data_IF_588509545343
#
_entry.id   IF_588509545343
#
_cell.length_a   1.000
_cell.length_b   1.000
_cell.length_c   1.000
_cell.angle_alpha   90.00
_cell.angle_beta   90.00
_cell.angle_gamma   90.00
#
_symmetry.space_group_name_H-M   'P 1'
#
loop_
_entity.id
_entity.type
_entity.pdbx_description
1 polymer ?
#
# COMPACT_ATOMS: atom_id res chain seq x y z
N UNK A 1 -16.90 8.95 -5.75
CA UNK A 1 -17.07 7.97 -4.87
C UNK A 1 -15.58 7.43 -4.22
N UNK A 2 -14.66 7.75 -5.24
CA UNK A 2 -13.14 7.51 -4.33
C UNK A 2 -11.80 7.93 -4.51
N UNK A 3 -12.24 9.39 -4.76
CA UNK A 3 -10.70 10.25 -5.33
C UNK A 3 -9.28 10.03 -5.10
N UNK A 4 -9.53 10.05 -3.56
CA UNK A 4 -8.06 9.20 -2.90
C UNK A 4 -7.59 8.05 -3.54
N UNK A 5 -8.21 7.11 -3.85
CA UNK A 5 -7.75 5.79 -4.61
C UNK A 5 -6.93 5.78 -5.63
N UNK A 6 -8.32 6.85 -6.15
CA UNK A 6 -7.78 7.27 -7.94
C UNK A 6 -7.00 7.66 -8.24
N UNK A 7 -6.91 9.06 -7.80
CA UNK A 7 -5.47 9.81 -7.09
C UNK A 7 -4.22 8.84 -7.08
N UNK A 8 -4.12 8.31 -5.99
CA UNK A 8 -3.20 7.44 -5.22
C UNK A 8 -3.03 6.31 -6.23
N UNK A 9 -3.66 5.93 -7.49
CA UNK A 9 -3.22 4.93 -8.32
C UNK A 9 -2.42 6.09 -9.45
N UNK A 10 -2.88 6.93 -9.89
CA UNK A 10 -2.57 8.14 -11.30
C UNK A 10 -1.20 8.45 -10.42
N UNK A 11 -0.81 8.57 -9.45
CA UNK A 11 0.35 8.55 -9.10
C UNK A 11 1.90 7.47 -8.75
N UNK A 12 1.09 6.55 -7.85
CA UNK A 12 1.74 5.31 -7.73
C UNK A 12 1.89 4.62 -9.43
N UNK A 13 1.56 4.80 -10.47
CA UNK A 13 1.63 4.31 -11.37
C UNK A 13 2.79 5.15 -12.01
N UNK A 14 2.18 6.60 -12.51
CA UNK A 14 2.98 7.32 -13.46
C UNK A 14 4.05 7.88 -12.75
N UNK A 15 3.88 8.47 -11.45
CA UNK A 15 4.72 8.89 -10.93
C UNK A 15 5.92 7.93 -9.88
N UNK A 16 4.95 7.29 -9.07
CA UNK A 16 5.75 5.82 -8.59
C UNK A 16 6.57 5.25 -9.67
N UNK A 17 6.49 4.02 -10.14
CA UNK A 17 6.95 3.04 -10.87
C UNK A 17 7.50 3.99 -12.23
N UNK A 18 6.91 4.85 -13.31
CA UNK A 18 7.68 5.47 -13.84
C UNK A 18 9.01 6.43 -13.60
N UNK A 19 9.49 6.74 -12.36
CA UNK A 19 10.67 7.21 -11.52
C UNK A 19 11.81 6.84 -11.35
N UNK A 20 12.87 6.89 -11.13
CA UNK A 20 13.95 6.47 -10.75
C UNK A 20 14.91 5.83 -11.77
N UNK A 21 15.92 6.60 -12.02
CA UNK A 21 17.44 6.41 -12.85
C UNK A 21 18.03 5.65 -12.34
N UNK A 22 18.37 3.77 -13.04
CA UNK A 22 19.21 3.11 -12.26
C UNK A 22 20.50 3.24 -12.71
N UNK A 23 21.91 3.44 -12.35
CA UNK A 23 23.24 3.43 -12.46
C UNK A 23 23.59 2.35 -12.67
N UNK A 24 23.94 2.08 -14.18
CA UNK A 24 24.16 1.53 -15.11
C UNK A 24 26.19 1.20 -15.60
N UNK A 25 26.63 0.59 -15.84
CA UNK A 25 27.40 -0.11 -16.45
C UNK A 25 27.28 -0.63 -17.73
N UNK A 26 27.22 -0.40 -18.93
CA UNK A 26 26.38 -1.05 -19.94
C UNK A 26 27.45 -1.87 -20.91
N UNK A 27 29.02 -1.53 -20.88
CA UNK A 27 29.91 -2.30 -20.95
C UNK A 27 31.13 -2.01 -20.41
N UNK A 28 32.24 -2.31 -20.26
CA UNK A 28 33.46 -2.18 -19.41
C UNK A 28 33.85 -0.57 -19.77
N UNK A 29 33.96 0.17 -19.09
CA UNK A 29 34.19 1.70 -18.64
C UNK A 29 33.05 2.11 -19.49
N UNK A 30 31.74 1.80 -19.81
CA UNK A 30 30.47 2.55 -20.45
C UNK A 30 29.70 3.21 -19.30
N UNK A 31 28.97 3.80 -18.73
CA UNK A 31 28.59 4.43 -17.60
C UNK A 31 27.31 5.51 -18.17
N UNK A 32 26.16 5.14 -17.46
CA UNK A 32 24.81 6.01 -17.78
C UNK A 32 25.11 7.58 -16.66
N UNK A 33 25.91 7.41 -15.97
CA UNK A 33 26.56 8.32 -14.91
C UNK A 33 27.86 9.00 -14.94
N UNK A 34 28.55 9.82 -14.33
CA UNK A 34 30.01 10.48 -14.66
C UNK A 34 30.35 9.36 -13.37
N UNK A 35 31.77 8.65 -13.49
CA UNK A 35 32.37 7.24 -12.99
C UNK A 35 33.48 8.29 -12.33
N UNK A 36 33.92 8.93 -12.63
CA UNK A 36 35.14 10.00 -12.89
C UNK A 36 34.81 11.11 -11.70
N UNK A 37 33.74 11.53 -11.40
CA UNK A 37 33.01 12.52 -10.44
C UNK A 37 31.36 11.72 -10.13
N UNK A 38 31.44 11.03 -9.37
CA UNK A 38 30.25 10.66 -9.66
C UNK A 38 29.03 10.91 -8.30
N UNK A 39 28.29 10.89 -8.46
CA UNK A 39 27.29 11.56 -7.71
C UNK A 39 27.00 10.86 -5.85
N UNK A 40 26.63 12.35 -5.30
CA UNK A 40 26.92 12.17 -3.76
C UNK A 40 26.09 10.80 -3.31
N UNK A 41 25.65 9.84 -2.56
CA UNK A 41 24.59 9.31 -2.01
C UNK A 41 24.23 10.08 -1.01
N UNK A 42 22.82 10.24 -1.05
CA UNK A 42 21.82 11.07 -0.19
C UNK A 42 21.84 10.95 1.13
N UNK A 43 22.37 9.10 1.47
CA UNK A 43 21.89 8.50 2.57
C UNK A 43 23.54 8.29 3.60
N UNK A 44 24.57 8.98 2.36
CA UNK A 44 26.01 8.50 3.07
C UNK A 44 26.64 10.17 3.57
N UNK A 45 26.47 10.61 2.45
CA UNK A 45 27.22 11.69 1.88
C UNK A 45 28.24 11.68 1.57
N UNK A 46 28.94 10.49 0.88
CA UNK A 46 30.20 9.75 -0.24
C UNK A 46 29.52 9.57 -1.59
N UNK A 47 30.59 9.80 -2.15
CA UNK A 47 30.32 9.14 -3.72
C UNK A 47 29.86 7.70 -4.00
N UNK A 48 28.76 7.54 -4.82
CA UNK A 48 28.51 6.26 -5.27
C UNK A 48 29.46 4.78 -5.48
N UNK A 49 29.68 4.19 -5.05
CA UNK A 49 30.56 3.38 -5.41
C UNK A 49 29.50 1.63 -5.83
N UNK A 50 28.76 1.51 -6.14
CA UNK A 50 27.87 0.74 -6.20
C UNK A 50 27.09 0.62 -7.87
N UNK A 51 26.49 0.00 -8.48
CA UNK A 51 25.65 -0.20 -9.83
C UNK A 51 25.47 -1.20 -10.67
N UNK A 52 25.04 -0.87 -11.18
CA UNK A 52 24.07 -2.64 -12.25
C UNK A 52 25.75 -2.36 -13.53
N UNK A 53 26.04 -4.18 -13.65
CA UNK A 53 26.79 -4.46 -14.53
C UNK A 53 26.37 -4.39 -15.75
N UNK A 54 27.14 -5.33 -16.77
CA UNK A 54 26.98 -5.82 -17.68
C UNK A 54 25.96 -7.00 -17.65
N UNK A 55 24.92 -6.84 -17.96
CA UNK A 55 23.82 -8.05 -18.26
C UNK A 55 22.90 -8.03 -16.91
N UNK A 56 23.45 -7.29 -15.90
CA UNK A 56 22.67 -7.20 -14.41
C UNK A 56 21.34 -6.28 -14.46
N UNK A 57 19.87 -7.24 -14.15
CA UNK A 57 18.84 -6.12 -13.89
C UNK A 57 18.35 -6.30 -12.40
N UNK A 58 17.45 -5.25 -12.57
CA UNK A 58 16.73 -4.95 -10.64
C UNK A 58 16.56 -6.03 -10.32
N UNK A 59 15.47 -7.13 -11.44
CA UNK A 59 14.66 -8.49 -10.72
C UNK A 59 15.58 -9.52 -10.37
N UNK A 60 17.02 -9.30 -11.28
CA UNK A 60 18.19 -10.53 -10.83
C UNK A 60 18.99 -10.04 -9.42
N UNK A 61 19.12 -8.45 -9.58
CA UNK A 61 20.03 -8.28 -8.17
C UNK A 61 19.16 -8.43 -6.90
N UNK A 62 17.66 -7.95 -7.03
CA UNK A 62 17.30 -8.13 -5.80
C UNK A 62 16.41 -9.75 -5.37
N UNK A 63 16.06 -10.09 -6.64
CA UNK A 63 15.37 -11.37 -6.36
C UNK A 63 14.43 -11.07 -6.09
N UNK A 64 13.69 -11.76 -4.76
CA UNK A 64 12.40 -12.23 -4.07
C UNK A 64 11.86 -10.49 -3.50
N UNK A 65 12.71 -9.71 -3.38
CA UNK A 65 12.61 -8.38 -3.02
C UNK A 65 12.05 -7.50 -3.78
N UNK A 66 12.43 -7.85 -5.04
CA UNK A 66 12.60 -6.96 -6.28
C UNK A 66 11.06 -6.40 -6.64
N UNK A 67 9.94 -7.20 -6.79
CA UNK A 67 8.58 -6.56 -6.97
C UNK A 67 8.01 -6.19 -5.90
N UNK A 68 8.43 -6.52 -4.16
CA UNK A 68 7.43 -5.73 -3.12
C UNK A 68 8.54 -4.62 -2.36
N UNK A 69 9.81 -4.28 -3.01
CA UNK A 69 10.42 -3.02 -2.92
C UNK A 69 10.26 -1.92 -3.95
N UNK A 70 9.59 -2.51 -4.97
CA UNK A 70 9.27 -1.42 -5.97
C UNK A 70 7.57 -1.09 -5.57
N UNK A 71 6.93 -1.84 -5.49
CA UNK A 71 5.55 -1.59 -5.74
C UNK A 71 5.81 -0.75 -4.12
N UNK A 72 6.31 -1.20 -3.04
CA UNK A 72 6.19 0.10 -1.90
C UNK A 72 7.14 1.40 -2.20
N UNK A 73 8.00 1.21 -3.17
CA UNK A 73 8.08 2.92 -3.59
C UNK A 73 7.51 3.30 -4.20
N UNK A 74 6.90 2.79 -4.90
CA UNK A 74 5.91 3.59 -5.61
C UNK A 74 4.53 3.92 -5.32
N UNK A 75 3.68 2.62 -3.85
CA UNK A 75 3.18 3.01 -3.10
C UNK A 75 3.60 4.46 -2.07
N UNK A 76 5.17 4.86 -1.67
CA UNK A 76 5.33 5.88 -1.22
C UNK A 76 5.49 6.70 -1.92
N UNK A 77 6.12 7.02 -3.34
CA UNK A 77 5.50 8.13 -3.58
C UNK A 77 4.46 8.73 -4.06
N UNK A 78 3.42 7.93 -4.44
CA UNK A 78 1.59 8.33 -4.66
C UNK A 78 1.54 8.82 -3.35
N UNK A 79 1.96 8.29 -2.30
CA UNK A 79 1.65 8.64 -0.79
C UNK A 79 2.16 10.34 -0.13
N UNK A 80 3.32 10.44 -0.75
CA UNK A 80 4.38 11.45 -0.48
C UNK A 80 3.62 12.95 -0.92
N UNK A 81 3.71 12.15 -2.66
CA UNK A 81 2.70 13.60 -3.44
C UNK A 81 1.42 14.09 -2.75
N UNK A 82 0.55 13.51 -1.72
CA UNK A 82 -0.56 13.32 -2.04
C UNK A 82 -0.81 14.95 -1.34
N UNK A 83 -0.30 15.55 -0.49
CA UNK A 83 -0.01 16.69 0.05
C UNK A 83 0.39 18.06 -0.95
N UNK A 84 0.35 17.94 -2.06
CA UNK A 84 1.01 18.63 -3.15
C UNK A 84 -0.26 18.99 -3.71
N UNK A 85 -0.52 20.77 -3.49
CA UNK A 85 -1.53 21.55 -3.86
C UNK A 85 -2.11 21.94 -5.60
N UNK A 86 -0.43 21.54 -5.94
CA UNK A 86 -0.32 22.26 -7.47
C UNK A 86 -0.96 20.90 -8.23
N UNK A 87 -0.74 19.91 -7.74
CA UNK A 87 -1.08 18.13 -8.55
C UNK A 87 -2.66 18.15 -7.98
N UNK A 88 -3.09 18.68 -7.12
CA UNK A 88 -4.67 18.37 -6.57
C UNK A 88 -5.39 19.41 -7.17
N UNK A 89 -5.26 20.30 -7.25
CA UNK A 89 -5.44 21.86 -8.00
C UNK A 89 -5.93 21.25 -9.33
N UNK A 90 -5.46 20.16 -10.02
CA UNK A 90 -5.54 19.72 -11.52
C UNK A 90 -6.40 19.02 -11.60
N UNK A 91 -6.88 18.38 -10.20
CA UNK A 91 -7.84 17.27 -10.27
C UNK A 91 -9.39 17.87 -9.53
N UNK A 92 -9.35 19.20 -9.21
CA UNK A 92 -10.18 20.44 -8.55
C UNK A 92 -10.24 20.25 -7.13
N UNK A 93 -9.20 19.93 -6.71
CA UNK A 93 -9.16 19.17 -5.01
C UNK A 93 -8.33 20.53 -4.25
N UNK A 94 -8.72 21.29 -3.69
CA UNK A 94 -8.44 22.53 -3.49
C UNK A 94 -9.09 22.97 -1.49
N UNK A 95 -8.32 24.28 -1.34
CA UNK A 95 -9.03 24.06 -0.08
C UNK A 95 -10.06 24.70 0.04
N UNK A 96 -10.93 25.25 -1.07
CA UNK A 96 -12.77 25.83 -1.12
C UNK A 96 -13.47 24.66 -1.88
N UNK A 97 -13.00 23.67 -2.49
CA UNK A 97 -13.92 22.49 -2.83
C UNK A 97 -14.35 21.77 -1.88
N UNK A 98 -15.80 20.72 -2.34
CA UNK A 98 -16.42 20.64 -1.22
C UNK A 98 -15.61 18.96 -0.62
N UNK A 99 -14.79 18.39 -1.37
CA UNK A 99 -13.55 17.70 -0.73
C UNK A 99 -12.43 18.53 -1.07
N UNK A 100 -11.61 18.88 0.32
CA UNK A 100 -10.14 19.74 0.75
C UNK A 100 -9.14 18.55 -0.22
N UNK A 101 -8.43 19.32 -0.42
CA UNK A 101 -6.93 18.47 -0.60
C UNK A 101 -6.53 18.19 0.82
N UNK A 102 -6.61 18.62 2.09
CA UNK A 102 -5.99 18.19 3.54
C UNK A 102 -7.04 16.52 3.67
N UNK A 103 -8.48 16.61 3.18
CA UNK A 103 -9.31 15.23 2.85
C UNK A 103 -8.89 14.50 2.87
N UNK A 104 -8.26 14.42 1.81
CA UNK A 104 -7.69 13.74 0.52
C UNK A 104 -6.40 12.60 1.50
N UNK A 105 -5.55 13.71 2.02
CA UNK A 105 -4.36 13.01 2.40
C UNK A 105 -4.85 12.70 3.54
N UNK A 106 -5.69 12.88 4.43
CA UNK A 106 -6.20 12.42 5.74
C UNK A 106 -6.63 11.22 4.96
N UNK A 107 -7.82 10.88 4.12
CA UNK A 107 -8.37 9.52 3.74
C UNK A 107 -7.08 8.25 3.30
N UNK A 108 -6.01 9.19 2.27
CA UNK A 108 -4.53 8.70 2.40
C UNK A 108 -4.12 7.47 3.84
N UNK A 109 -3.70 8.68 4.68
CA UNK A 109 -3.25 7.72 5.81
C UNK A 109 -4.15 6.92 6.74
N UNK A 110 -5.49 7.07 6.64
CA UNK A 110 -6.56 6.33 7.02
C UNK A 110 -6.20 4.83 6.18
N UNK A 111 -6.19 5.12 4.42
CA UNK A 111 -5.69 3.76 3.84
C UNK A 111 -4.43 3.00 3.68
N UNK A 112 -3.43 3.92 4.13
CA UNK A 112 -2.52 2.87 4.54
C UNK A 112 -2.07 2.19 5.70
N UNK A 113 -3.20 2.70 6.92
CA UNK A 113 -3.29 2.04 7.84
C UNK A 113 -3.72 0.64 7.77
N UNK A 114 -5.15 0.74 7.26
CA UNK A 114 -6.07 -0.49 7.25
C UNK A 114 -5.27 -1.31 6.22
N UNK A 115 -4.87 -1.09 5.32
CA UNK A 115 -3.99 -1.90 4.06
C UNK A 115 -2.98 -2.75 4.36
N UNK A 116 -2.07 -1.83 5.53
CA UNK A 116 -1.07 -2.46 6.19
C UNK A 116 -1.47 -3.51 7.23
N UNK A 117 -2.72 -3.51 7.80
CA UNK A 117 -3.69 -4.39 8.21
C UNK A 117 -3.81 -5.48 7.78
N UNK A 118 -4.25 -4.94 7.07
CA UNK A 118 -5.47 -6.05 5.78
C UNK A 118 -4.01 -6.91 5.31
N UNK A 119 -2.84 -6.45 5.06
CA UNK A 119 -1.62 -7.40 4.33
C UNK A 119 -1.44 -8.55 5.40
N UNK A 120 -1.61 -8.21 6.48
CA UNK A 120 -1.55 -9.90 7.07
C UNK A 120 -2.13 -10.50 6.93
N UNK A 121 -3.21 -10.82 6.49
CA UNK A 121 -3.82 -11.94 5.60
C UNK A 121 -2.98 -12.59 4.98
N UNK A 122 -1.99 -11.78 3.91
CA UNK A 122 -0.80 -12.46 3.11
C UNK A 122 0.36 -13.06 3.91
N UNK A 123 0.15 -12.89 4.76
CA UNK A 123 1.70 -13.04 5.93
C UNK A 123 1.25 -14.67 5.65
N UNK A 124 2.52 -15.54 5.58
CA UNK A 124 2.05 -17.22 6.04
C UNK A 124 3.13 -17.53 7.15
N UNK A 125 2.36 -18.05 8.37
CA UNK A 125 2.76 -17.97 9.68
C UNK A 125 3.82 -19.33 10.04
N UNK A 126 2.96 -20.26 9.26
CA UNK A 126 4.28 -21.91 8.84
C UNK A 126 5.70 -21.44 8.28
N UNK A 127 5.24 -20.96 7.45
CA UNK A 127 6.86 -20.57 6.30
C UNK A 127 7.16 -19.42 6.68
N UNK A 128 6.83 -17.95 7.06
CA UNK A 128 7.12 -17.08 7.61
C UNK A 128 7.19 -16.13 6.47
N UNK A 129 6.79 -16.26 5.45
CA UNK A 129 6.22 -15.62 4.02
C UNK A 129 5.25 -14.91 3.73
N UNK A 130 5.70 -13.99 2.66
CA UNK A 130 4.38 -12.80 2.49
C UNK A 130 3.99 -13.40 1.22
N UNK A 131 2.54 -14.16 0.95
CA UNK A 131 2.40 -14.28 -0.34
C UNK A 131 1.84 -13.32 -1.00
N UNK A 132 2.01 -12.24 -1.08
CA UNK A 132 1.63 -10.84 -2.13
C UNK A 132 2.64 -9.55 -1.83
N UNK A 133 3.16 -9.55 -2.53
CA UNK A 133 3.62 -8.02 -2.85
C UNK A 133 3.63 -6.29 -2.41
N UNK A 134 2.46 -6.16 -2.47
CA UNK A 134 1.03 -4.80 -2.03
C UNK A 134 1.80 -4.97 -0.47
N UNK A 135 1.02 -6.73 -0.34
CA UNK A 135 0.36 -6.17 1.07
C UNK A 135 2.13 -6.43 1.83
N UNK A 136 3.13 -6.91 1.50
CA UNK A 136 3.98 -6.61 1.95
C UNK A 136 4.25 -5.36 2.38
N UNK A 137 4.38 -4.79 0.55
CA UNK A 137 4.80 -3.08 1.23
C UNK A 137 3.64 -2.57 2.14
N UNK A 138 2.38 -2.64 2.02
CA UNK A 138 1.66 -1.94 3.17
C UNK A 138 1.94 -1.82 4.11
N UNK A 139 2.31 -3.53 4.80
CA UNK A 139 2.27 -3.72 6.15
C UNK A 139 3.85 -2.83 6.52
N UNK A 140 4.77 -2.71 5.01
CA UNK A 140 6.46 -2.06 5.99
C UNK A 140 5.91 -0.65 5.67
N UNK A 141 5.05 0.11 5.46
CA UNK A 141 4.39 1.41 5.25
C UNK A 141 3.80 1.74 6.53
N UNK A 142 2.95 0.51 7.02
CA UNK A 142 2.08 0.68 8.28
C UNK A 142 3.32 0.91 9.10
N UNK A 143 4.27 -0.02 9.35
CA UNK A 143 5.08 -0.01 10.91
C UNK A 143 6.14 1.18 10.62
N UNK A 144 6.80 1.95 9.62
CA UNK A 144 7.63 2.75 9.77
C UNK A 144 6.43 3.60 9.66
N UNK A 145 4.98 4.07 9.74
CA UNK A 145 4.45 4.84 10.31
C UNK A 145 4.04 5.09 11.75
N UNK A 146 4.35 3.54 12.43
CA UNK A 146 4.28 3.14 13.56
C UNK A 146 5.63 3.93 14.30
N UNK A 147 6.39 3.24 13.73
CA UNK A 147 7.93 3.75 14.28
C UNK A 147 8.54 4.89 14.22
N UNK A 148 8.33 5.74 13.02
CA UNK A 148 8.79 6.99 12.95
C UNK A 148 8.10 7.99 12.75
N UNK A 149 6.46 7.30 12.86
CA UNK A 149 5.81 8.63 12.45
C UNK A 149 5.42 9.83 13.83
N UNK A 150 5.80 9.75 15.11
CA UNK A 150 5.41 9.97 16.64
C UNK A 150 4.22 10.00 16.66
N UNK A 151 3.31 9.41 16.28
CA UNK A 151 2.09 9.01 16.44
C UNK A 151 1.55 9.64 15.71
N UNK A 152 1.83 10.36 14.40
CA UNK A 152 0.63 10.37 13.39
C UNK A 152 -0.51 9.30 13.18
N UNK A 153 0.08 7.93 13.54
CA UNK A 153 -0.72 6.85 13.17
C UNK A 153 -0.65 5.72 14.34
N UNK A 154 -1.32 5.26 14.55
CA UNK A 154 -1.62 4.54 16.29
C UNK A 154 -2.92 3.17 15.66
N UNK A 155 -2.73 1.94 16.56
CA UNK A 155 -3.41 1.33 16.08
C UNK A 155 -4.02 0.81 17.80
N UNK A 156 -5.61 0.61 17.84
CA UNK A 156 -6.08 0.11 18.88
C UNK A 156 -6.50 -1.13 18.62
N UNK A 157 -6.44 -2.23 19.51
CA UNK A 157 -6.69 -3.48 19.54
C UNK A 157 -7.67 -3.45 20.81
N UNK A 158 -9.44 -4.48 20.03
CA UNK A 158 -10.29 -3.99 21.04
C UNK A 158 -10.26 -6.01 21.15
N UNK A 159 -9.72 -6.72 22.21
CA UNK A 159 -10.09 -7.89 22.44
C UNK A 159 -11.29 -8.18 22.94
N UNK A 160 -11.84 -9.24 22.97
CA UNK A 160 -13.65 -9.22 23.77
C UNK A 160 -13.71 -8.67 24.64
N UNK A 161 -14.46 -7.41 25.05
CA UNK A 161 -14.99 -6.94 26.33
C UNK A 161 -15.96 -7.98 27.00
N UNK A 162 -15.71 -8.29 27.70
CA UNK A 162 -16.27 -8.57 29.16
C UNK A 162 -16.71 -7.24 29.48
N UNK A 163 -18.01 -6.92 29.15
CA UNK A 163 -18.49 -5.47 29.82
C UNK A 163 -18.12 -6.22 31.67
N UNK A 164 -17.12 -5.15 32.25
CA UNK A 164 -16.71 -5.66 33.81
C UNK A 164 -18.60 -4.87 34.54
N UNK A 165 -19.36 -5.58 35.12
CA UNK A 165 -20.47 -4.85 35.58
C UNK A 165 -19.44 -3.66 36.56
N UNK A 166 -19.83 -2.83 36.29
CA UNK A 166 -20.23 -1.81 37.51
C UNK A 166 -21.56 -2.02 38.26
N UNK A 167 -21.61 -2.58 38.97
CA UNK A 167 -22.81 -2.65 40.15
C UNK A 167 -23.73 -1.50 40.39
N UNK A 168 -24.17 -1.05 39.46
CA UNK A 168 -25.12 0.77 40.10
C UNK A 168 -26.47 -0.53 39.91
N UNK A 169 -26.79 -0.96 41.06
CA UNK A 169 -27.94 -1.63 41.48
C UNK A 169 -28.90 -0.72 41.58
N UNK A 170 -29.69 -0.42 40.25
CA UNK A 170 -31.11 0.59 40.31
C UNK A 170 -31.68 -0.39 38.87
N UNK A 171 -31.13 -0.87 37.51
CA UNK A 171 -31.62 -1.08 36.42
C UNK A 171 -32.32 -2.79 36.11
N UNK A 172 -33.24 -2.87 36.42
CA UNK A 172 -34.21 -4.82 35.98
C UNK A 172 -34.60 -4.54 34.64
N UNK A 173 -33.39 -4.35 33.96
CA UNK A 173 -33.29 -4.85 32.22
C UNK A 173 -31.87 -5.66 32.58
N UNK A 174 -31.79 -7.30 32.91
CA UNK A 174 -30.34 -8.02 32.39
C UNK A 174 -30.45 -8.68 31.68
N UNK A 175 -30.27 -8.27 30.52
CA UNK A 175 -29.94 -9.41 29.43
C UNK A 175 -28.44 -8.42 29.53
N UNK A 176 -27.42 -10.62 29.62
CA UNK A 176 -25.93 -10.39 29.27
C UNK A 176 -25.81 -9.77 28.08
N UNK A 177 -24.64 -8.76 28.53
CA UNK A 177 -23.40 -8.40 27.59
C UNK A 177 -23.34 -8.93 26.72
N UNK A 178 -23.79 -8.93 25.37
CA UNK A 178 -23.24 -9.67 24.30
C UNK A 178 -21.75 -9.77 24.03
N UNK A 179 -20.74 -10.53 23.57
CA UNK A 179 -19.45 -10.33 23.36
C UNK A 179 -19.75 -9.50 21.88
N UNK A 180 -18.94 -8.41 21.82
CA UNK A 180 -18.43 -8.23 20.09
C UNK A 180 -17.23 -8.31 19.92
N UNK A 181 -17.34 -8.93 18.83
CA UNK A 181 -15.88 -9.64 17.75
C UNK A 181 -14.89 -8.82 18.24
N UNK A 182 -13.67 -9.49 18.37
CA UNK A 182 -12.48 -8.55 18.15
C UNK A 182 -12.12 -7.17 17.52
N UNK A 183 -11.75 -6.31 17.61
CA UNK A 183 -11.76 -4.98 16.88
C UNK A 183 -10.56 -4.48 16.28
N UNK A 184 -9.74 -3.95 15.57
CA UNK A 184 -8.85 -3.08 15.37
C UNK A 184 -9.35 -1.96 14.64
N UNK A 185 -8.79 -0.93 14.85
CA UNK A 185 -9.06 0.64 14.65
C UNK A 185 -7.83 1.42 14.43
N UNK A 186 -7.61 2.09 13.44
CA UNK A 186 -6.54 2.84 13.02
C UNK A 186 -6.91 4.08 13.53
N UNK A 187 -6.33 4.97 13.74
CA UNK A 187 -6.32 6.56 14.63
C UNK A 187 -5.04 7.20 13.71
N UNK A 188 -5.88 8.44 13.04
CA UNK A 188 -4.92 9.16 12.42
C UNK A 188 -5.07 10.44 13.06
N UNK A 189 -3.88 10.75 13.11
CA UNK A 189 -3.70 12.39 13.81
C UNK A 189 -3.38 13.18 12.93
N UNK A 190 -4.66 13.98 12.35
CA UNK A 190 -4.14 15.14 11.04
C UNK A 190 -3.14 16.11 11.60
N UNK A 191 -3.10 16.68 12.36
CA UNK A 191 -1.93 17.55 13.01
C UNK A 191 -0.44 16.88 12.93
N UNK A 192 0.09 15.75 12.54
CA UNK A 192 1.47 15.22 12.46
C UNK A 192 1.48 14.46 11.11
N UNK A 193 0.76 14.54 10.09
CA UNK A 193 0.45 14.27 8.71
C UNK A 193 2.18 14.82 8.36
N UNK A 194 2.04 16.23 8.31
CA UNK A 194 3.00 17.00 7.52
C UNK A 194 4.17 17.03 8.03
N UNK A 195 4.50 17.00 9.56
CA UNK A 195 5.28 17.20 10.35
C UNK A 195 6.20 16.18 10.69
N UNK A 196 5.46 14.79 10.65
CA UNK A 196 5.80 13.91 11.56
C UNK A 196 5.50 12.71 10.15
N UNK A 197 4.58 12.27 9.99
CA UNK A 197 4.11 11.36 8.54
C UNK A 197 4.73 11.67 7.61
N UNK A 198 4.95 12.59 6.52
CA UNK A 198 5.59 12.75 5.77
C UNK A 198 6.90 12.82 5.43
N UNK A 199 7.73 13.26 6.39
CA UNK A 199 9.14 13.28 6.85
C UNK A 199 9.29 11.31 6.84
N UNK A 200 8.71 10.87 7.53
CA UNK A 200 8.67 9.46 8.13
C UNK A 200 8.82 8.90 6.82
N UNK A 201 7.46 8.94 5.78
CA UNK A 201 7.21 8.32 4.60
C UNK A 201 8.59 8.87 3.29
N UNK A 202 8.81 10.06 3.45
CA UNK A 202 9.90 10.64 2.50
C UNK A 202 11.32 9.98 2.55
N UNK A 203 11.91 9.61 4.44
CA UNK A 203 13.03 9.36 4.72
C UNK A 203 12.76 7.60 4.30
N UNK A 204 12.25 7.15 4.36
CA UNK A 204 11.30 5.60 3.85
C UNK A 204 11.86 5.23 2.09
N UNK A 205 11.19 6.31 1.86
CA UNK A 205 11.50 6.06 0.27
C UNK A 205 12.81 6.27 -0.43
N UNK A 206 13.64 7.55 0.27
CA UNK A 206 15.15 8.17 -0.26
C UNK A 206 15.78 6.54 -0.10
N UNK A 207 15.29 6.15 1.35
CA UNK A 207 16.09 4.76 0.89
C UNK A 207 16.08 3.85 0.44
N UNK A 208 14.78 3.63 -0.28
CA UNK A 208 14.75 2.12 -1.08
C UNK A 208 14.60 2.66 -2.56
N UNK A 209 14.43 4.18 -2.79
CA UNK A 209 14.68 4.72 -3.84
C UNK A 209 16.81 4.57 -4.35
N UNK A 210 17.06 4.94 -3.12
CA UNK A 210 18.60 5.03 -3.44
C UNK A 210 19.52 3.50 -3.35
N UNK A 211 18.65 2.44 -2.85
CA UNK A 211 19.43 1.28 -2.97
C UNK A 211 18.83 0.67 -4.07
N UNK A 212 17.88 0.95 -5.27
CA UNK A 212 17.33 0.05 -6.43
C UNK A 212 18.19 0.84 -7.24
N UNK A 213 18.56 2.78 -7.14
CA UNK A 213 19.51 3.09 -8.06
C UNK A 213 20.68 2.71 -8.21
N UNK A 214 20.77 2.19 -6.83
CA UNK A 214 22.51 1.94 -6.75
C UNK A 214 23.12 0.35 -6.84
N UNK A 215 22.26 -0.32 -7.14
CA UNK A 215 22.19 -1.86 -6.84
C UNK A 215 22.45 -2.36 -5.67
N UNK A 216 22.39 -1.53 -4.04
CA UNK A 216 22.56 -2.01 -3.19
C UNK A 216 21.49 -2.75 -2.46
N UNK A 217 21.35 -3.96 -2.95
CA UNK A 217 20.40 -5.09 -2.71
C UNK A 217 20.41 -5.78 -1.58
N UNK A 218 22.45 -5.65 -0.66
CA UNK A 218 22.43 -6.26 0.61
C UNK A 218 21.94 -5.08 1.16
N UNK A 219 22.24 -4.03 1.49
CA UNK A 219 21.48 -2.77 2.33
C UNK A 219 19.99 -2.83 2.00
N UNK A 220 19.52 -2.91 1.00
CA UNK A 220 18.08 -3.06 0.84
C UNK A 220 17.11 -4.32 1.44
N UNK A 221 18.29 -5.27 1.39
CA UNK A 221 17.38 -6.22 2.37
C UNK A 221 17.32 -6.25 3.98
N UNK A 222 18.58 -5.60 4.44
CA UNK A 222 18.91 -5.93 5.38
C UNK A 222 17.95 -4.42 6.09
N UNK A 223 17.56 -3.62 5.67
CA UNK A 223 16.19 -2.54 5.85
C UNK A 223 15.15 -3.70 5.24
N UNK A 224 14.83 -3.74 4.44
CA UNK A 224 13.72 -4.16 4.36
C UNK A 224 12.63 -5.30 5.28
N UNK A 225 13.74 -6.38 5.05
CA UNK A 225 13.21 -7.47 5.81
C UNK A 225 13.08 -6.94 7.24
N UNK A 226 13.52 -5.87 8.02
CA UNK A 226 13.48 -5.28 9.47
C UNK A 226 12.04 -5.03 9.00
N UNK A 227 11.46 -4.20 8.48
CA UNK A 227 10.17 -3.20 8.06
C UNK A 227 9.06 -4.14 8.29
N UNK A 228 9.51 -5.47 7.16
CA UNK A 228 8.26 -6.49 7.02
C UNK A 228 8.21 -7.54 8.03
N UNK A 229 9.24 -7.57 8.94
CA UNK A 229 9.24 -8.92 9.70
C UNK A 229 7.86 -8.63 11.08
N UNK A 230 7.14 -10.51 10.68
CA UNK A 230 6.00 -9.85 11.73
C UNK A 230 6.89 -10.91 12.94
N UNK A 231 6.44 -10.64 13.90
CA UNK A 231 7.18 -10.89 15.44
C UNK A 231 6.84 -12.58 15.65
N UNK A 232 7.08 -13.92 16.01
CA UNK A 232 6.78 -14.67 16.15
C UNK A 232 6.19 -14.91 18.18
N UNK A 233 6.87 -14.01 18.85
CA UNK A 233 6.92 -14.04 19.89
C UNK A 233 7.39 -12.86 20.84
N UNK A 234 7.05 -12.57 22.22
CA UNK A 234 7.25 -11.41 23.15
C UNK A 234 6.47 -10.67 23.09
N UNK A 235 6.43 -9.22 23.88
CA UNK A 235 5.15 -8.43 23.54
C UNK A 235 5.15 -7.89 22.16
N UNK A 236 6.01 -8.29 20.70
CA UNK A 236 5.63 -8.37 19.90
C UNK A 236 4.87 -9.26 19.15
N UNK A 237 4.24 -9.68 20.03
CA UNK A 237 3.10 -10.98 18.83
C UNK A 237 1.98 -10.14 18.60
N UNK A 238 1.75 -8.88 18.92
CA UNK A 238 0.63 -8.53 18.56
C UNK A 238 0.48 -8.14 16.87
N UNK A 239 1.07 -8.09 16.07
CA UNK A 239 1.18 -8.76 15.18
C UNK A 239 0.05 -9.79 14.71
N UNK A 240 0.70 -10.97 15.49
CA UNK A 240 -0.73 -11.86 15.15
C UNK A 240 -1.61 -11.83 15.27
N UNK A 241 -2.01 -11.53 16.26
CA UNK A 241 -3.29 -11.12 16.97
C UNK A 241 -4.20 -10.25 16.20
N UNK A 242 -3.49 -9.58 15.29
CA UNK A 242 -4.06 -8.22 14.23
C UNK A 242 -4.25 -9.31 12.86
N UNK A 243 -3.64 -9.87 13.05
CA UNK A 243 -3.42 -11.10 11.66
C UNK A 243 -5.13 -11.99 11.92
N UNK A 244 -4.81 -12.59 13.25
CA UNK A 244 -6.21 -13.12 13.70
C UNK A 244 -7.68 -12.29 13.44
N UNK A 245 -7.59 -11.04 14.06
CA UNK A 245 -8.74 -10.32 13.39
C UNK A 245 -8.76 -9.76 12.55
N UNK A 246 -7.68 -9.64 11.75
CA UNK A 246 -8.26 -9.27 10.41
C UNK A 246 -8.87 -10.33 9.47
N UNK A 247 -8.01 -11.71 9.84
CA UNK A 247 -8.81 -13.01 8.99
C UNK A 247 -10.46 -13.25 9.50
N UNK A 248 -10.63 -12.92 10.25
CA UNK A 248 -11.54 -13.17 11.23
C UNK A 248 -12.92 -11.89 10.09
N UNK A 249 -12.35 -11.00 9.64
CA UNK A 249 -13.31 -9.94 9.05
C UNK A 249 -12.90 -10.09 7.72
N UNK A 250 -12.63 -10.83 7.02
CA UNK A 250 -11.80 -10.75 5.79
C UNK A 250 -13.26 -11.19 5.17
N UNK A 251 -13.98 -10.19 4.08
CA UNK A 251 -15.13 -10.17 3.33
C UNK A 251 -14.74 -11.75 2.10
N UNK A 252 -15.81 -12.51 1.64
CA UNK A 252 -15.28 -13.15 0.91
C UNK A 252 -14.99 -12.62 -0.69
N UNK A 253 -13.66 -13.40 -1.16
CA UNK A 253 -13.60 -12.68 -2.26
C UNK A 253 -14.82 -12.01 -3.48
N UNK A 254 -14.44 -11.08 -4.26
CA UNK A 254 -15.37 -10.02 -5.06
C UNK A 254 -15.36 -11.31 -6.63
N UNK A 255 -16.20 -11.55 -6.93
CA UNK A 255 -16.64 -11.80 -8.12
C UNK A 255 -16.96 -10.30 -9.42
N UNK A 256 -16.80 -10.52 -10.44
CA UNK A 256 -17.11 -9.04 -11.53
C UNK A 256 -17.57 -9.63 -12.33
N UNK A 257 -19.24 -9.10 -13.14
CA UNK A 257 -19.84 -9.01 -13.83
C UNK A 257 -18.94 -8.64 -14.91
N UNK A 258 -18.34 -9.15 -15.94
CA UNK A 258 -17.93 -8.65 -16.80
C UNK A 258 -18.66 -8.13 -18.43
N UNK A 259 -19.00 -6.96 -18.93
CA UNK A 259 -19.77 -6.49 -20.27
C UNK A 259 -18.90 -7.54 -21.39
N UNK A 260 -20.37 -7.85 -22.08
CA UNK A 260 -19.94 -8.34 -23.89
C UNK A 260 -20.15 -7.47 -24.71
N UNK A 261 -19.71 -7.44 -25.51
CA UNK A 261 -19.69 -6.55 -27.14
C UNK A 261 -20.35 -7.65 -27.85
N UNK A 262 -21.53 -7.06 -28.48
CA UNK A 262 -21.84 -7.43 -29.59
C UNK A 262 -21.83 -6.34 -31.22
N UNK A 263 -22.02 -7.06 -32.35
CA UNK A 263 -21.88 -6.45 -33.52
C UNK A 263 -23.41 -6.44 -33.69
N UNK A 264 -24.31 -5.51 -33.88
CA UNK A 264 -25.71 -5.26 -34.32
C UNK A 264 -25.63 -4.74 -35.92
N UNK A 265 -26.70 -5.17 -36.52
CA UNK A 265 -27.28 -4.18 -37.85
C UNK A 265 -27.58 -3.06 -36.98
N UNK A 266 -27.07 -2.01 -38.26
CA UNK A 266 -27.82 -0.56 -37.59
C UNK A 266 -27.76 -0.38 -39.60
N UNK A 267 -28.52 1.17 -39.60
CA UNK A 267 -28.91 1.61 -40.73
C UNK A 267 -27.84 2.23 -41.55
N UNK A 268 -27.12 1.41 -42.54
CA UNK A 268 -26.33 1.95 -43.57
C UNK A 268 -24.98 1.09 -43.22
N UNK A 269 -24.74 -0.07 -42.16
CA UNK A 269 -23.90 -0.88 -41.72
C UNK A 269 -23.91 -1.73 -40.62
N UNK A 270 -22.38 -2.07 -39.52
CA UNK A 270 -22.98 -2.74 -38.71
C UNK A 270 -22.29 -1.57 -37.05
N UNK A 271 -23.21 -2.28 -35.92
CA UNK A 271 -22.95 -1.51 -34.68
C UNK A 271 -22.10 -1.79 -33.84
N UNK A 272 -21.40 -1.44 -32.77
CA UNK A 272 -20.96 -2.29 -32.03
C UNK A 272 -21.93 -1.89 -30.71
N UNK A 273 -22.78 -2.94 -29.66
CA UNK A 273 -23.22 -2.30 -28.26
C UNK A 273 -22.63 -3.11 -27.42
N UNK A 274 -22.43 -2.58 -26.54
CA UNK A 274 -22.08 -3.04 -24.89
C UNK A 274 -23.25 -3.37 -23.91
N UNK A 275 -23.43 -4.91 -23.88
CA UNK A 275 -24.04 -5.76 -22.95
C UNK A 275 -23.41 -6.02 -21.62
N UNK A 276 -23.96 -4.91 -20.39
CA UNK A 276 -23.75 -4.87 -18.55
C UNK A 276 -24.73 -6.30 -18.06
N UNK A 277 -24.31 -6.79 -17.74
CA UNK A 277 -25.19 -8.05 -16.49
C UNK A 277 -24.83 -7.60 -15.29
N UNK A 278 -26.05 -8.01 -14.57
CA UNK A 278 -26.16 -7.46 -12.99
C UNK A 278 -25.04 -8.23 -12.28
N UNK A 279 -24.69 -6.93 -10.89
CA UNK A 279 -23.93 -7.70 -10.12
C UNK A 279 -24.74 -9.26 -8.76
N UNK A 280 -24.83 -10.00 -9.58
CA UNK A 280 -25.46 -11.12 -9.11
C UNK A 280 -24.72 -12.43 -9.28
N UNK A 281 -24.93 -13.30 -8.86
CA UNK A 281 -23.86 -14.87 -9.35
C UNK A 281 -24.68 -15.08 -10.65
N UNK A 282 -25.91 -14.81 -11.01
CA UNK A 282 -26.70 -15.27 -11.98
C UNK A 282 -26.26 -14.20 -13.55
N UNK A 283 -26.28 -13.27 -12.87
CA UNK A 283 -25.64 -11.84 -13.89
C UNK A 283 -23.94 -12.45 -13.69
N UNK A 284 -23.01 -13.03 -13.21
CA UNK A 284 -21.81 -13.40 -13.76
C UNK A 284 -21.89 -14.84 -14.59
N UNK A 285 -22.82 -15.46 -14.00
CA UNK A 285 -22.85 -16.66 -15.28
C UNK A 285 -23.65 -16.29 -16.09
N UNK A 286 -24.53 -15.43 -16.23
CA UNK A 286 -24.71 -15.07 -17.64
C UNK A 286 -23.98 -14.33 -19.01
N UNK A 287 -23.06 -13.39 -18.49
CA UNK A 287 -21.52 -12.81 -18.92
C UNK A 287 -21.29 -13.93 -19.74
N UNK A 288 -20.61 -15.30 -18.39
CA UNK A 288 -19.97 -15.86 -19.41
C UNK A 288 -20.57 -16.77 -20.70
N UNK A 289 -21.72 -17.51 -20.33
CA UNK A 289 -22.79 -17.95 -21.10
C UNK A 289 -22.70 -17.45 -22.38
N UNK A 290 -22.89 -16.09 -22.86
CA UNK A 290 -23.58 -15.01 -23.70
C UNK A 290 -21.76 -14.83 -24.40
N UNK A 291 -20.59 -14.82 -23.77
CA UNK A 291 -19.49 -14.76 -24.34
C UNK A 291 -19.00 -16.08 -24.99
N UNK A 292 -19.50 -16.84 -25.02
CA UNK A 292 -19.05 -18.04 -25.94
C UNK A 292 -17.71 -18.36 -25.93
N UNK A 293 -17.12 -18.24 -24.55
CA UNK A 293 -15.97 -18.74 -24.76
C UNK A 293 -15.71 -20.03 -23.94
#
# INVERSE_FOLDING_TARGET
KFPAYYWWVVLHELLGHGTGQMMVEYEEGKYNFDIDSPPVNPLTGNPITSWYRPGETWTGQFGDLATTVDECRAELVGAYLMDDPELLALFGFTDNSEIRAEDLTYNLYQQLGVDGLRGLANYNVDTGKWGQAHSRAHFAILKTLLTHGAGVLTITHTTHTTTTTTTNNNNKNNQPPTPSPPRLTVHVDRSKIRTHGKPALGAMLLRLHTYRCTADAAACRAYYEQLTRVEKEGKENEHLLWRETVLRHKPPPLAFAQANTFVVPHDGGEKVVVREYEESVEGVVRSWVERGV
#
